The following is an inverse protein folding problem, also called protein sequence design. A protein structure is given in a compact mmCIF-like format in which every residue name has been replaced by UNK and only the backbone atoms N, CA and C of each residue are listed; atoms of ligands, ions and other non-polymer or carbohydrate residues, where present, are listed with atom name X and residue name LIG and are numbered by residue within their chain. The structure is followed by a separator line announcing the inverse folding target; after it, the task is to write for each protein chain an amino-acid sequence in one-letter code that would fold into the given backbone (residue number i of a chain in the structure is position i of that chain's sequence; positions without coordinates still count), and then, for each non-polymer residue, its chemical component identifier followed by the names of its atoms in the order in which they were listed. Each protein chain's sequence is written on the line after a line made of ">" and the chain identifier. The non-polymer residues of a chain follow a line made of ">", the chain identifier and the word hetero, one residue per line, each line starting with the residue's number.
data_IF_468152196837
#
_entry.id   IF_468152196837
#
_cell.length_a   1.000
_cell.length_b   1.000
_cell.length_c   1.000
_cell.angle_alpha   90.00
_cell.angle_beta   90.00
_cell.angle_gamma   90.00
#
_symmetry.space_group_name_H-M   'P 1'
#
loop_
_entity.id
_entity.type
_entity.pdbx_description
1 polymer ?
#
# COMPACT_ATOMS: atom_id res chain seq x y z
N UNK A 1 -4.00 14.68 -11.66
CA UNK A 1 -2.74 14.48 -12.60
C UNK A 1 -2.53 12.91 -11.79
N UNK A 2 -2.19 11.76 -12.86
CA UNK A 2 -2.42 10.33 -12.58
C UNK A 2 -0.94 10.04 -11.99
N UNK A 3 -0.53 8.88 -11.18
CA UNK A 3 0.56 8.71 -10.27
C UNK A 3 1.00 7.19 -11.00
N UNK A 4 1.90 6.62 -10.99
CA UNK A 4 2.12 5.37 -11.33
C UNK A 4 2.58 4.56 -10.17
N UNK A 5 1.86 3.31 -10.18
CA UNK A 5 2.24 2.35 -9.09
C UNK A 5 3.26 1.50 -9.25
N UNK A 6 4.43 1.52 -8.45
CA UNK A 6 5.75 0.26 -8.44
C UNK A 6 5.83 -0.16 -7.04
N UNK A 7 6.29 -1.54 -7.30
CA UNK A 7 5.82 -2.22 -6.28
C UNK A 7 7.29 -3.00 -5.91
N UNK A 8 7.50 -2.99 -4.80
CA UNK A 8 8.83 -3.21 -4.29
C UNK A 8 8.83 -4.98 -4.53
N UNK A 9 10.23 -5.92 -4.41
CA UNK A 9 9.64 -7.11 -4.37
C UNK A 9 8.95 -7.55 -2.90
N UNK A 10 9.30 -7.06 -1.52
CA UNK A 10 8.32 -7.33 -0.59
C UNK A 10 6.73 -7.29 -0.51
N UNK A 11 6.78 -5.89 -1.27
CA UNK A 11 5.06 -5.97 -1.51
C UNK A 11 4.52 -7.10 -2.42
N UNK A 12 5.58 -7.09 -3.66
CA UNK A 12 5.00 -8.60 -4.52
C UNK A 12 4.78 -9.56 -3.83
N UNK A 13 5.77 -10.20 -3.03
CA UNK A 13 5.89 -11.43 -1.70
C UNK A 13 4.40 -10.96 -1.24
N UNK A 14 4.46 -10.33 -0.69
CA UNK A 14 3.41 -9.77 0.17
C UNK A 14 1.68 -10.24 -0.94
N UNK A 15 1.66 -9.76 -1.37
CA UNK A 15 0.34 -9.77 -2.62
C UNK A 15 -0.08 -11.12 -2.88
N UNK A 16 1.41 -11.63 -3.35
CA UNK A 16 1.11 -13.13 -3.64
C UNK A 16 0.70 -14.00 -2.82
N UNK A 17 1.01 -14.28 -1.29
CA UNK A 17 -0.19 -14.22 0.06
C UNK A 17 -1.39 -14.59 0.09
N UNK A 18 -1.91 -13.23 -0.39
CA UNK A 18 -3.30 -13.04 -0.20
C UNK A 18 -4.59 -13.68 -1.05
N UNK A 19 -5.52 -13.88 -0.62
CA UNK A 19 -6.31 -14.61 -1.26
C UNK A 19 -6.93 -14.02 -2.34
N UNK A 20 -7.60 -14.87 -3.41
CA UNK A 20 -7.91 -14.00 -4.88
C UNK A 20 -8.52 -12.72 -4.63
N UNK A 21 -9.80 -12.95 -3.67
CA UNK A 21 -10.66 -12.01 -3.55
C UNK A 21 -10.03 -10.39 -2.45
N UNK A 22 -9.37 -10.77 -2.03
CA UNK A 22 -8.41 -9.85 -1.31
C UNK A 22 -7.77 -8.69 -2.41
N UNK A 23 -6.84 -9.78 -3.01
CA UNK A 23 -6.30 -9.14 -4.44
C UNK A 23 -7.05 -7.98 -5.07
N UNK A 24 -7.90 -8.81 -4.98
CA UNK A 24 -8.87 -8.16 -6.51
C UNK A 24 -9.55 -6.65 -5.51
N UNK A 25 -9.73 -6.17 -4.10
CA UNK A 25 -10.18 -5.80 -3.44
C UNK A 25 -8.94 -4.41 -3.34
N UNK A 26 -8.02 -4.98 -3.25
CA UNK A 26 -6.97 -3.83 -2.90
C UNK A 26 -6.76 -3.33 -4.64
N UNK A 27 -6.28 -4.33 -4.96
CA UNK A 27 -6.46 -3.43 -6.66
C UNK A 27 -6.75 -3.02 -7.53
N UNK A 28 -8.10 -2.91 -7.12
CA UNK A 28 -9.52 -1.87 -7.63
C UNK A 28 -8.86 -0.49 -6.48
N UNK A 29 -9.12 -0.53 -5.63
CA UNK A 29 -8.42 1.01 -4.78
C UNK A 29 -7.33 1.44 -4.72
N UNK A 30 -6.43 0.67 -5.03
CA UNK A 30 -5.26 1.43 -6.09
C UNK A 30 -5.11 1.82 -7.02
N UNK A 31 -6.19 1.27 -8.15
CA UNK A 31 -6.24 2.15 -8.88
C UNK A 31 -6.95 3.48 -9.02
N UNK A 32 -7.95 3.58 -8.24
CA UNK A 32 -8.63 3.89 -7.79
C UNK A 32 -7.60 5.29 -7.20
N UNK A 33 -6.82 5.34 -6.39
CA UNK A 33 -6.07 5.71 -5.97
C UNK A 33 -4.77 6.86 -6.55
N UNK A 34 -4.48 5.96 -7.54
CA UNK A 34 -3.57 7.10 -8.51
C UNK A 34 -3.81 7.65 -9.23
N UNK A 35 -5.28 8.47 -9.02
CA UNK A 35 -5.62 9.87 -9.67
C UNK A 35 -4.81 10.73 -7.85
N UNK A 36 -5.12 10.52 -6.88
CA UNK A 36 -4.94 10.91 -5.90
C UNK A 36 -4.52 10.79 -4.95
N UNK A 37 -3.20 10.22 -4.58
CA UNK A 37 -2.95 9.07 -3.17
C UNK A 37 -2.95 9.42 -2.01
N UNK A 38 -2.71 11.05 -2.36
CA UNK A 38 -2.51 11.85 -0.72
C UNK A 38 -4.21 12.34 -0.15
N UNK A 39 -5.15 12.00 -0.78
CA UNK A 39 -6.52 12.19 -0.60
C UNK A 39 -6.96 10.78 0.12
N UNK A 40 -6.39 9.89 0.23
CA UNK A 40 -6.53 8.68 0.72
C UNK A 40 -5.40 7.99 1.53
N UNK A 41 -4.24 8.64 1.24
CA UNK A 41 -3.25 7.86 2.09
C UNK A 41 -3.13 9.14 3.49
N UNK A 42 -2.87 8.10 4.58
CA UNK A 42 -2.14 8.64 5.89
C UNK A 42 -1.11 8.38 6.06
N UNK A 43 -0.72 9.40 6.93
CA UNK A 43 0.34 9.64 7.40
C UNK A 43 1.11 8.85 8.33
N UNK A 44 1.66 8.45 7.93
CA UNK A 44 2.62 7.20 9.14
C UNK A 44 3.29 7.79 10.21
N UNK A 45 2.95 7.64 11.46
CA UNK A 45 3.96 8.33 12.68
C UNK A 45 5.28 7.56 12.77
N UNK A 46 5.35 6.23 12.64
CA UNK A 46 6.49 5.77 12.36
C UNK A 46 7.31 5.27 11.22
N UNK A 47 8.31 6.64 10.94
CA UNK A 47 8.88 6.40 9.49
C UNK A 47 9.98 5.05 8.78
N UNK A 48 9.77 4.22 10.44
CA UNK A 48 10.74 2.77 9.32
C UNK A 48 9.66 1.67 8.86
N UNK A 49 8.66 2.42 8.61
CA UNK A 49 7.83 1.13 7.90
C UNK A 49 7.36 1.80 6.42
N UNK A 50 8.03 3.46 6.31
CA UNK A 50 7.19 4.46 5.53
C UNK A 50 7.11 5.19 5.44
N UNK A 51 6.30 6.05 4.34
CA UNK A 51 5.75 7.35 4.73
C UNK A 51 4.38 7.77 4.99
N UNK A 52 3.72 6.98 4.54
CA UNK A 52 2.22 6.82 4.21
C UNK A 52 1.69 5.57 4.07
N UNK A 53 0.25 5.79 4.40
CA UNK A 53 -0.36 3.93 4.17
C UNK A 53 -2.07 4.31 3.62
N UNK A 54 -2.80 3.29 2.60
CA UNK A 54 -3.60 3.13 2.95
C UNK A 54 -4.36 2.19 3.58
N UNK A 55 -5.73 2.88 3.86
CA UNK A 55 -6.48 1.60 4.91
C UNK A 55 -7.41 1.02 3.80
N UNK A 56 -8.00 -0.07 3.36
CA UNK A 56 -8.35 -0.56 2.76
C UNK A 56 -9.16 -1.97 3.34
N UNK A 57 -10.57 -1.51 4.10
CA UNK A 57 -10.72 -2.96 4.92
C UNK A 57 -10.15 -3.01 6.30
N UNK A 58 -9.74 -4.56 6.84
CA UNK A 58 -9.00 -4.26 7.42
C UNK A 58 -7.34 -4.87 6.61
N UNK A 59 -6.86 -4.21 5.57
CA UNK A 59 -5.74 -4.18 5.20
C UNK A 59 -4.76 -3.14 5.15
N UNK A 60 -4.03 -2.86 4.87
CA UNK A 60 -2.94 -2.21 5.16
C UNK A 60 -2.05 -1.82 4.07
N UNK A 61 -1.77 -0.62 3.20
CA UNK A 61 -0.97 -0.53 2.26
C UNK A 61 0.46 0.30 2.74
N UNK A 62 1.33 -0.08 2.94
CA UNK A 62 1.96 1.53 2.93
C UNK A 62 3.24 1.41 2.03
N UNK A 63 3.26 3.04 1.93
CA UNK A 63 4.02 2.97 0.35
C UNK A 63 4.19 4.46 0.57
N UNK A 64 5.53 4.70 -0.19
CA UNK A 64 5.72 5.99 -0.29
C UNK A 64 5.34 6.88 -1.56
N UNK A 65 6.25 8.05 -1.98
CA UNK A 65 5.73 8.97 -3.14
C UNK A 65 7.20 9.50 -3.90
N UNK A 66 7.52 9.28 -4.60
CA UNK A 66 9.17 9.77 -5.05
C UNK A 66 8.54 9.79 -6.36
N UNK A 67 8.07 11.65 -6.57
CA UNK A 67 7.75 11.93 -7.59
C UNK A 67 6.56 12.08 -8.24
N UNK A 68 5.92 11.22 -9.59
CA UNK A 68 4.98 10.45 -9.59
C UNK A 68 4.87 9.33 -9.26
N UNK A 69 5.35 8.48 -9.01
CA UNK A 69 5.36 6.77 -8.37
C UNK A 69 4.86 6.75 -7.05
N UNK A 70 4.07 5.94 -6.65
CA UNK A 70 3.42 5.31 -5.53
C UNK A 70 4.20 4.27 -5.48
N UNK A 71 5.48 4.27 -4.27
CA UNK A 71 6.06 2.98 -4.41
C UNK A 71 5.64 2.34 -3.24
N UNK A 72 5.05 1.33 -3.43
CA UNK A 72 4.44 0.41 -2.71
C UNK A 72 5.23 -0.56 -1.82
N UNK A 73 5.13 -0.24 -0.61
CA UNK A 73 6.86 -1.08 0.53
C UNK A 73 6.23 -2.40 0.68
N UNK A 74 5.14 -2.70 1.13
CA UNK A 74 4.38 -3.22 2.47
C UNK A 74 2.97 -3.76 1.49
N UNK A 75 2.37 -4.98 1.86
CA UNK A 75 1.16 -4.93 1.69
C UNK A 75 0.37 -6.36 2.67
N UNK A 76 -0.68 -5.91 3.58
CA UNK A 76 -0.58 -7.20 4.59
C UNK A 76 -1.79 -6.70 5.73
N UNK A 77 -2.41 -7.72 6.46
CA UNK A 77 -3.73 -7.26 6.97
C UNK A 77 -2.83 -6.58 8.27
N UNK A 78 -3.91 -5.73 8.89
CA UNK A 78 -3.21 -4.54 9.97
C UNK A 78 -2.76 -5.11 11.26
N UNK A 79 -3.24 -6.42 11.41
CA UNK A 79 -2.59 -6.78 12.55
C UNK A 79 -0.96 -7.85 12.57
N UNK A 80 -0.42 -7.73 10.90
CA UNK A 80 0.81 -8.24 10.98
C UNK A 80 1.36 -7.52 10.24
N UNK A 81 1.02 -6.16 9.45
CA UNK A 81 2.19 -5.22 8.97
C UNK A 81 3.11 -4.64 10.06
N UNK A 82 2.29 -4.62 11.33
CA UNK A 82 2.90 -3.47 11.50
C UNK A 82 3.86 -4.40 13.01
N UNK A 83 3.84 -5.62 12.65
CA UNK A 83 4.59 -6.56 13.95
C UNK A 83 6.02 -6.41 13.08
N UNK A 84 6.95 -6.36 13.99
CA UNK A 84 8.34 -6.83 13.95
C UNK A 84 8.63 -8.11 13.14
N UNK A 85 9.40 -8.57 12.80
CA UNK A 85 10.26 -9.69 12.44
C UNK A 85 9.79 -10.25 11.09
#
# INVERSE_FOLDING_TARGET
>A
MKYKLVYTNRAIKDIQKLDPEIKKRIGKALLRYEENPLNYGEKLIDPKLGTYRFRIGDYRVIFDIEGKDIVVLRVGHRRDIYKKG
#
